data_IF_771859523511
#
_entry.id   IF_771859523511
#
_cell.length_a   1.000
_cell.length_b   1.000
_cell.length_c   1.000
_cell.angle_alpha   90.00
_cell.angle_beta   90.00
_cell.angle_gamma   90.00
#
_symmetry.space_group_name_H-M   'P 1'
#
loop_
_entity.id
_entity.type
_entity.pdbx_description
1 polymer ?
#
# COMPACT_ATOMS: atom_id res chain seq x y z
N UNK A 1 -7.15 -41.39 37.24
CA UNK A 1 -7.49 -39.88 36.73
C UNK A 1 -6.07 -39.46 36.28
N UNK A 2 -5.95 -39.01 34.87
CA UNK A 2 -4.96 -38.92 34.27
C UNK A 2 -5.69 -37.65 33.28
N UNK A 3 -4.90 -36.77 33.88
CA UNK A 3 -5.35 -34.88 33.50
C UNK A 3 -4.32 -35.07 32.29
N UNK A 4 -5.28 -34.14 31.07
CA UNK A 4 -5.33 -34.20 29.69
C UNK A 4 -4.77 -33.04 29.33
N UNK A 5 -3.39 -32.89 28.58
CA UNK A 5 -2.98 -31.92 28.31
C UNK A 5 -3.28 -30.49 28.13
N UNK A 6 -2.67 -29.69 29.02
CA UNK A 6 -3.49 -28.22 28.32
C UNK A 6 -2.53 -28.04 26.84
N UNK A 7 -3.15 -27.41 26.07
CA UNK A 7 -2.76 -26.90 24.76
C UNK A 7 -1.93 -25.86 25.00
N UNK A 8 -0.87 -25.64 25.27
CA UNK A 8 -0.16 -24.72 25.19
C UNK A 8 -0.12 -23.79 23.65
N UNK A 9 -0.94 -22.81 23.10
CA UNK A 9 -0.85 -22.04 22.51
C UNK A 9 0.87 -21.22 22.76
N UNK A 10 1.71 -21.84 22.07
CA UNK A 10 3.06 -21.09 21.96
C UNK A 10 2.68 -19.74 21.24
N UNK A 11 2.76 -18.75 21.83
CA UNK A 11 2.59 -17.69 21.16
C UNK A 11 3.92 -16.97 20.35
N UNK A 12 4.10 -17.48 19.42
CA UNK A 12 5.80 -17.17 18.33
C UNK A 12 5.58 -15.87 18.30
N UNK A 13 7.26 -15.70 18.67
CA UNK A 13 7.50 -14.27 18.87
C UNK A 13 8.05 -14.29 17.43
N UNK A 14 7.54 -12.29 17.12
CA UNK A 14 7.62 -12.13 15.74
C UNK A 14 8.95 -12.45 15.36
N UNK A 15 10.18 -12.39 16.03
CA UNK A 15 11.34 -12.98 15.62
C UNK A 15 11.44 -14.51 15.32
N UNK A 16 10.71 -15.24 15.69
CA UNK A 16 10.54 -16.74 14.94
C UNK A 16 9.46 -17.06 13.94
N UNK A 17 8.35 -15.93 13.62
CA UNK A 17 7.77 -15.87 12.57
C UNK A 17 8.36 -15.57 11.52
N UNK A 18 9.70 -14.50 11.55
CA UNK A 18 10.53 -13.56 10.44
C UNK A 18 11.24 -14.66 9.89
N UNK A 19 11.75 -15.67 10.66
CA UNK A 19 12.20 -17.08 10.68
C UNK A 19 11.90 -17.80 9.50
N UNK A 20 10.72 -18.34 9.60
CA UNK A 20 10.18 -19.23 8.82
C UNK A 20 9.39 -18.67 7.98
N UNK A 21 9.37 -17.74 7.67
CA UNK A 21 8.86 -16.71 6.14
C UNK A 21 10.36 -16.83 5.42
N UNK A 22 11.50 -16.62 6.17
CA UNK A 22 12.82 -16.68 5.63
C UNK A 22 13.16 -17.71 4.74
N UNK A 23 12.26 -19.00 5.99
CA UNK A 23 12.91 -20.47 5.05
C UNK A 23 12.21 -21.01 3.99
N UNK A 24 11.11 -20.11 3.51
CA UNK A 24 9.78 -20.42 2.49
C UNK A 24 9.98 -19.40 1.30
N UNK A 25 11.17 -18.81 1.28
CA UNK A 25 12.12 -17.80 -0.12
C UNK A 25 12.69 -18.49 0.05
N UNK A 26 13.18 -18.82 -1.63
CA UNK A 26 14.46 -19.59 -2.40
C UNK A 26 15.77 -18.40 -1.58
N UNK A 27 16.92 -19.07 -1.59
CA UNK A 27 18.16 -18.12 -1.38
C UNK A 27 18.38 -17.01 -2.21
N UNK A 28 18.23 -17.28 -3.43
CA UNK A 28 17.82 -16.03 -4.39
C UNK A 28 17.16 -15.26 -4.18
N UNK A 29 16.14 -15.35 -3.95
CA UNK A 29 14.26 -14.20 -3.47
C UNK A 29 14.81 -13.61 -2.45
N UNK A 30 15.40 -14.34 -1.61
CA UNK A 30 15.76 -13.58 -0.32
C UNK A 30 16.97 -12.16 -0.32
N UNK A 31 18.13 -13.05 -0.98
CA UNK A 31 18.79 -11.82 -1.15
C UNK A 31 18.99 -11.21 -2.20
N UNK A 32 17.57 -11.04 -3.29
CA UNK A 32 16.82 -10.25 -3.82
C UNK A 32 16.54 -9.27 -3.36
N UNK A 33 15.11 -9.41 -2.41
CA UNK A 33 14.06 -9.21 -1.37
C UNK A 33 15.18 -8.01 -0.93
N UNK A 34 16.51 -8.61 0.07
CA UNK A 34 17.05 -7.86 0.63
C UNK A 34 17.89 -6.78 0.60
N UNK A 35 18.23 -6.72 -1.20
CA UNK A 35 18.91 -5.85 -1.78
C UNK A 35 18.07 -4.41 -2.55
N UNK A 36 16.51 -5.05 -2.58
CA UNK A 36 15.85 -4.25 -2.79
C UNK A 36 15.46 -3.28 -1.36
N UNK A 37 15.15 -3.97 -0.30
CA UNK A 37 14.83 -3.27 0.83
C UNK A 37 16.11 -2.18 1.66
N UNK A 38 17.42 -2.90 0.80
CA UNK A 38 18.58 -2.00 1.28
C UNK A 38 18.08 -1.00 0.89
N UNK A 39 17.99 -0.44 -0.80
CA UNK A 39 17.54 0.58 -1.40
C UNK A 39 17.22 1.25 -0.89
N UNK A 40 15.81 0.87 -0.67
CA UNK A 40 14.56 1.44 0.24
C UNK A 40 14.69 2.77 1.16
N UNK A 41 14.30 3.49 1.38
CA UNK A 41 13.90 4.72 2.62
C UNK A 41 13.77 3.68 3.73
N UNK A 42 13.78 4.45 5.17
CA UNK A 42 13.68 3.82 6.19
C UNK A 42 12.58 3.51 6.43
N UNK A 43 11.59 3.99 5.93
CA UNK A 43 10.06 3.91 6.53
C UNK A 43 9.76 2.80 5.19
N UNK A 44 9.97 2.49 4.07
CA UNK A 44 9.51 1.81 3.71
C UNK A 44 10.26 0.29 3.54
N UNK A 45 11.40 0.64 4.01
CA UNK A 45 11.68 -0.31 4.40
C UNK A 45 11.43 -0.99 5.88
N UNK A 46 10.49 -0.44 6.80
CA UNK A 46 10.27 -0.85 7.97
C UNK A 46 8.65 -1.30 7.67
N UNK A 47 7.86 -0.44 6.22
CA UNK A 47 6.53 -0.94 6.27
C UNK A 47 7.15 -2.26 5.90
N UNK A 48 7.88 -2.97 4.67
CA UNK A 48 8.21 -4.19 3.91
C UNK A 48 8.16 -5.24 5.45
N UNK A 49 9.31 -4.83 5.81
CA UNK A 49 9.75 -5.63 7.09
C UNK A 49 8.41 -6.28 7.99
N UNK A 50 7.51 -5.29 8.29
CA UNK A 50 6.54 -5.72 8.98
C UNK A 50 5.30 -6.11 8.39
N UNK A 51 5.25 -6.40 7.01
CA UNK A 51 4.32 -7.11 5.71
C UNK A 51 5.11 -8.69 5.90
N UNK A 52 6.73 -8.76 5.94
CA UNK A 52 7.53 -10.20 6.17
C UNK A 52 7.15 -10.29 7.51
N UNK A 53 7.27 -9.64 8.23
CA UNK A 53 6.59 -10.28 10.10
C UNK A 53 5.15 -10.77 10.29
N UNK A 54 4.71 -10.15 9.61
CA UNK A 54 2.71 -10.23 9.24
C UNK A 54 2.61 -11.74 8.97
N UNK A 55 2.12 -12.67 9.11
CA UNK A 55 1.73 -14.12 8.89
C UNK A 55 0.52 -14.06 7.78
N UNK A 56 0.76 -13.18 6.64
CA UNK A 56 0.03 -13.01 5.70
C UNK A 56 -0.76 -14.63 5.63
N UNK A 57 -0.17 -15.48 5.43
CA UNK A 57 -0.52 -17.40 5.05
C UNK A 57 -1.15 -17.86 6.54
N UNK A 58 -1.37 -16.71 7.62
CA UNK A 58 -2.38 -17.43 8.83
C UNK A 58 -3.73 -16.95 7.72
N UNK A 59 -3.59 -16.26 7.79
CA UNK A 59 -5.04 -15.97 6.77
C UNK A 59 -5.51 -17.28 6.04
N UNK A 60 -4.65 -17.70 5.00
CA UNK A 60 -4.94 -18.84 4.32
C UNK A 60 -4.91 -20.21 5.34
N UNK A 61 -3.77 -20.45 5.82
CA UNK A 61 -4.27 -21.58 7.07
C UNK A 61 -5.76 -21.20 7.56
N UNK A 62 -6.24 -20.31 7.64
CA UNK A 62 -7.60 -19.84 9.15
C UNK A 62 -8.57 -20.07 7.71
N UNK A 63 -8.63 -19.77 5.98
CA UNK A 63 -9.58 -20.52 5.72
C UNK A 63 -9.02 -21.91 5.65
N UNK A 64 -8.51 -22.20 5.38
CA UNK A 64 -8.38 -23.60 5.08
C UNK A 64 -8.80 -24.56 6.39
N UNK A 65 -8.51 -24.34 7.13
CA UNK A 65 -9.12 -24.42 8.85
C UNK A 65 -10.90 -24.56 8.83
N UNK A 66 -11.54 -23.07 8.40
CA UNK A 66 -12.76 -22.96 8.25
C UNK A 66 -13.66 -24.14 6.86
N UNK A 67 -12.86 -24.13 6.24
CA UNK A 67 -13.33 -25.27 5.01
C UNK A 67 -13.90 -25.98 5.59
N UNK A 68 -12.93 -27.05 6.45
CA UNK A 68 -12.69 -28.53 7.42
C UNK A 68 -14.18 -28.36 8.44
N UNK A 69 -14.74 -26.96 8.66
CA UNK A 69 -15.89 -27.09 10.04
C UNK A 69 -17.28 -27.20 9.03
N UNK A 70 -18.16 -27.63 9.80
CA UNK A 70 -19.61 -27.69 9.52
C UNK A 70 -20.36 -26.82 10.16
N UNK A 71 -21.60 -26.35 9.36
CA UNK A 71 -22.85 -26.01 10.04
C UNK A 71 -22.88 -24.35 10.62
N UNK A 72 -23.19 -24.38 11.65
CA UNK A 72 -23.31 -22.89 12.10
C UNK A 72 -21.41 -22.26 12.42
N UNK A 73 -20.59 -23.37 13.01
CA UNK A 73 -19.56 -23.31 12.91
C UNK A 73 -18.85 -22.28 12.15
N UNK A 74 -18.92 -23.18 10.82
CA UNK A 74 -18.13 -22.12 9.62
C UNK A 74 -18.62 -20.85 9.68
N UNK A 75 -20.20 -21.06 9.42
CA UNK A 75 -20.41 -19.33 9.49
C UNK A 75 -20.13 -18.78 9.69
N UNK A 76 -19.98 -18.76 11.59
CA UNK A 76 -19.45 -17.51 12.03
C UNK A 76 -17.85 -17.18 12.26
N UNK A 77 -17.28 -18.41 11.80
CA UNK A 77 -15.84 -18.30 11.43
C UNK A 77 -15.73 -17.62 10.16
N UNK A 78 -16.92 -18.15 9.25
CA UNK A 78 -16.53 -17.04 7.53
C UNK A 78 -17.07 -15.44 7.97
N UNK A 79 -17.84 -15.25 8.89
CA UNK A 79 -18.21 -14.04 9.50
C UNK A 79 -17.14 -13.05 9.94
N UNK A 80 -16.26 -14.28 10.70
CA UNK A 80 -15.14 -13.48 11.18
C UNK A 80 -13.77 -13.13 10.16
N UNK A 81 -14.29 -13.75 9.35
CA UNK A 81 -12.89 -14.16 8.01
C UNK A 81 -12.69 -13.50 7.07
N UNK A 82 -14.15 -12.98 6.49
CA UNK A 82 -14.52 -11.92 5.70
C UNK A 82 -13.54 -10.54 5.32
N UNK A 83 -14.36 -10.09 6.79
CA UNK A 83 -13.61 -8.67 7.12
C UNK A 83 -11.82 -8.30 7.15
N UNK A 84 -11.57 -9.27 8.10
CA UNK A 84 -10.10 -9.38 8.02
C UNK A 84 -9.36 -9.42 6.78
N UNK A 85 -9.86 -10.44 5.71
CA UNK A 85 -8.86 -10.50 4.50
C UNK A 85 -9.40 -9.28 3.50
N UNK A 86 -10.57 -8.76 3.60
CA UNK A 86 -10.93 -7.77 3.08
C UNK A 86 -9.71 -6.10 3.44
N UNK A 87 -9.73 -6.30 4.64
CA UNK A 87 -8.90 -4.92 5.35
C UNK A 87 -7.00 -5.36 5.09
N UNK A 88 -6.93 -6.51 4.78
CA UNK A 88 -5.41 -7.07 4.51
C UNK A 88 -5.55 -6.83 2.94
N UNK A 89 -6.30 -7.03 2.13
CA UNK A 89 -6.57 -6.24 0.45
C UNK A 89 -6.06 -5.57 0.57
N UNK A 90 -7.34 -4.59 0.91
CA UNK A 90 -7.12 -2.97 1.14
C UNK A 90 -5.87 -2.34 1.51
N UNK A 91 -5.17 -3.02 2.82
CA UNK A 91 -4.31 -2.52 2.78
C UNK A 91 -2.63 -2.59 2.31
N UNK A 92 -2.44 -4.12 1.82
CA UNK A 92 -1.88 -4.61 0.87
C UNK A 92 -1.86 -3.25 -0.46
N UNK A 93 -3.24 -3.17 -1.69
CA UNK A 93 -3.46 -2.37 -2.24
C UNK A 93 -3.04 -0.77 -2.46
N UNK A 94 -3.25 -0.66 -0.76
CA UNK A 94 -3.22 1.28 -0.31
C UNK A 94 -1.51 0.72 -0.32
N UNK A 95 -1.44 0.66 0.80
CA UNK A 95 0.32 0.33 1.07
C UNK A 95 1.36 0.07 0.03
N UNK A 96 1.11 -1.12 -0.39
CA UNK A 96 1.60 -1.77 -1.89
C UNK A 96 1.59 -0.25 -2.73
N UNK A 97 0.59 -0.49 -3.44
CA UNK A 97 0.31 0.71 -4.54
C UNK A 97 1.09 2.16 -4.17
N UNK A 98 0.79 2.96 -2.53
CA UNK A 98 1.81 3.86 -2.35
C UNK A 98 3.35 3.78 -2.84
N UNK A 99 4.03 3.02 -2.81
CA UNK A 99 5.22 2.92 -2.46
C UNK A 99 6.03 3.38 -4.08
N UNK A 100 7.14 3.58 -4.59
CA UNK A 100 8.07 3.89 -5.57
C UNK A 100 7.64 2.08 -6.57
N UNK A 101 7.77 2.56 -7.74
CA UNK A 101 8.09 1.53 -8.74
C UNK A 101 8.65 0.15 -8.31
N UNK A 102 10.28 0.66 -7.99
CA UNK A 102 11.26 -0.55 -7.78
C UNK A 102 10.49 -1.12 -6.08
N UNK A 103 9.94 -0.27 -5.44
CA UNK A 103 9.47 -1.00 -3.94
C UNK A 103 8.19 -1.65 -4.50
N UNK A 104 6.95 -1.32 -5.32
CA UNK A 104 6.07 -1.93 -5.24
C UNK A 104 6.07 -3.48 -5.99
N UNK A 105 7.48 -3.32 -6.66
CA UNK A 105 7.99 -5.10 -7.23
C UNK A 105 8.54 -6.10 -5.87
N UNK A 106 9.01 -5.35 -4.90
CA UNK A 106 9.74 -6.17 -4.00
C UNK A 106 8.14 -6.51 -3.04
N UNK A 107 7.53 -5.44 -2.54
CA UNK A 107 6.28 -6.11 -1.88
C UNK A 107 5.21 -6.47 -2.79
N UNK A 108 5.66 -6.28 -4.04
CA UNK A 108 4.35 -7.32 -4.68
C UNK A 108 4.67 -8.79 -4.75
N UNK A 109 5.99 -8.70 -4.38
CA UNK A 109 6.59 -10.42 -4.39
C UNK A 109 6.36 -10.83 -3.18
N UNK A 110 6.34 -9.91 -2.10
CA UNK A 110 6.28 -10.19 -0.15
C UNK A 110 4.55 -10.49 -0.42
N UNK A 111 3.82 -10.02 -0.88
CA UNK A 111 2.73 -10.54 -0.67
C UNK A 111 1.78 -11.08 -2.07
N UNK A 112 2.40 -11.14 -2.45
CA UNK A 112 1.97 -12.33 -3.77
C UNK A 112 1.14 -11.74 -5.10
N UNK A 113 1.37 -10.34 -5.24
CA UNK A 113 0.49 -9.63 -6.52
C UNK A 113 1.40 -9.06 -6.82
N UNK A 114 1.36 -9.07 -8.08
CA UNK A 114 2.13 -8.25 -9.27
C UNK A 114 1.77 -6.61 -8.93
N UNK A 115 3.02 -5.84 -9.66
CA UNK A 115 3.20 -4.52 -8.76
C UNK A 115 2.74 -3.82 -10.09
N UNK A 116 2.13 -3.95 -10.99
CA UNK A 116 1.17 -3.40 -12.00
C UNK A 116 -0.62 -3.50 -11.43
N UNK A 117 -0.48 -4.64 -11.07
CA UNK A 117 -2.01 -4.60 -10.16
C UNK A 117 -1.66 -3.97 -8.84
N UNK A 118 -1.05 -3.75 -8.18
CA UNK A 118 -0.78 -2.86 -7.25
C UNK A 118 -1.12 -1.69 -7.07
N UNK A 119 -0.07 -1.09 -8.65
CA UNK A 119 -0.32 0.47 -8.83
C UNK A 119 -2.15 0.70 -9.63
N UNK A 120 -2.19 -0.41 -10.28
CA UNK A 120 -3.73 0.08 -10.60
C UNK A 120 -5.05 -0.07 -9.92
N UNK A 121 -4.80 -0.77 -8.80
CA UNK A 121 -6.45 -0.74 -7.85
C UNK A 121 -5.69 0.61 -7.01
N UNK A 122 -4.64 1.09 -6.78
CA UNK A 122 -4.47 1.95 -6.43
C UNK A 122 -5.05 3.54 -6.28
N UNK A 123 -4.26 3.37 -8.16
CA UNK A 123 -4.94 4.55 -8.43
C UNK A 123 -6.47 4.76 -8.68
N UNK A 124 -7.34 3.40 -9.01
CA UNK A 124 -8.54 2.75 -9.20
C UNK A 124 -9.36 3.31 -8.20
N UNK A 125 -9.38 2.55 -6.84
CA UNK A 125 -9.78 2.86 -5.81
C UNK A 125 -9.54 4.15 -4.47
N UNK A 126 -8.36 4.64 -4.56
CA UNK A 126 -7.49 5.06 -3.53
C UNK A 126 -7.38 7.13 -4.81
N UNK A 127 -7.58 6.79 -5.97
CA UNK A 127 -7.22 7.82 -6.57
C UNK A 127 -8.66 8.27 -7.04
N UNK A 128 -9.68 7.35 -7.21
CA UNK A 128 -10.78 7.96 -7.29
C UNK A 128 -11.50 8.11 -6.47
N UNK A 129 -11.08 8.13 -5.01
CA UNK A 129 -11.89 8.13 -3.93
C UNK A 129 -11.08 9.75 -3.79
N UNK A 130 -9.82 9.54 -3.67
CA UNK A 130 -9.37 11.15 -2.83
C UNK A 130 -9.88 12.35 -4.19
N UNK A 131 -10.05 11.96 -5.72
CA UNK A 131 -10.45 12.79 -6.66
C UNK A 131 -12.33 13.18 -5.98
N UNK A 132 -12.47 12.16 -6.00
CA UNK A 132 -14.48 12.46 -5.10
C UNK A 132 -14.36 13.19 -3.88
N UNK A 133 -12.90 13.38 -3.02
CA UNK A 133 -12.59 14.12 -1.81
C UNK A 133 -12.71 15.56 -2.61
N UNK A 134 -11.91 15.43 -3.50
CA UNK A 134 -11.68 16.98 -3.43
C UNK A 134 -12.50 17.95 -3.71
N UNK A 135 -12.98 17.03 -4.69
CA UNK A 135 -14.98 17.58 -5.86
C UNK A 135 -15.74 17.79 -4.76
N UNK A 136 -15.90 17.07 -3.37
CA UNK A 136 -17.13 17.00 -2.21
C UNK A 136 -16.51 18.55 -1.58
N UNK A 137 -15.38 18.63 -1.58
CA UNK A 137 -14.91 19.73 -0.47
C UNK A 137 -14.81 21.10 -1.28
N UNK A 138 -14.42 21.09 -2.90
CA UNK A 138 -14.70 22.53 -3.79
C UNK A 138 -16.67 22.24 -3.96
N UNK A 139 -16.97 21.30 -4.03
CA UNK A 139 -18.48 22.06 -3.60
C UNK A 139 -18.81 22.37 -2.28
N UNK A 140 -18.51 22.01 -1.83
CA UNK A 140 -18.93 22.40 -0.29
C UNK A 140 -17.86 23.92 0.29
N UNK A 141 -16.63 24.22 -0.58
CA UNK A 141 -16.43 25.31 -0.48
C UNK A 141 -17.02 26.53 -1.30
N UNK A 142 -17.67 26.39 -2.55
CA UNK A 142 -18.30 26.99 -3.55
C UNK A 142 -19.79 27.24 -2.34
N UNK A 143 -20.50 26.37 -1.82
CA UNK A 143 -21.71 25.97 -1.33
C UNK A 143 -21.39 27.37 0.28
N UNK A 144 -20.09 27.24 1.02
CA UNK A 144 -19.85 28.38 1.59
C UNK A 144 -20.06 29.48 1.07
N UNK A 145 -19.01 30.14 0.01
CA UNK A 145 -18.97 31.62 -0.30
C UNK A 145 -20.73 32.07 -1.11
N UNK A 146 -21.53 30.99 -1.03
CA UNK A 146 -22.70 31.45 -0.99
C UNK A 146 -23.59 32.59 0.38
N UNK A 147 -23.00 32.08 1.42
CA UNK A 147 -23.90 32.65 2.56
C UNK A 147 -22.56 34.03 2.80
N UNK A 148 -21.35 34.11 2.12
CA UNK A 148 -20.60 34.90 2.97
C UNK A 148 -19.83 36.58 2.56
N UNK A 149 -20.68 37.20 2.27
CA UNK A 149 -19.97 38.69 1.57
C UNK A 149 -18.16 39.27 1.95
N UNK A 150 -18.23 38.35 3.12
CA UNK A 150 -16.44 38.94 3.23
C UNK A 150 -16.20 38.12 2.07
N UNK A 151 -16.05 36.51 2.66
CA UNK A 151 -14.69 36.03 2.23
C UNK A 151 -14.88 35.51 0.49
N UNK A 152 -16.34 35.61 0.00
CA UNK A 152 -16.45 35.34 -1.73
C UNK A 152 -15.46 35.30 -2.46
N UNK A 153 -14.10 35.85 -3.05
CA UNK A 153 -13.49 35.81 -3.47
C UNK A 153 -12.87 34.57 -2.95
N UNK A 154 -11.87 34.45 -1.77
CA UNK A 154 -11.35 33.57 -1.44
C UNK A 154 -11.81 32.11 -1.26
N UNK A 155 -13.22 32.07 -1.14
CA UNK A 155 -13.84 30.63 -1.22
C UNK A 155 -13.99 29.78 -2.77
N UNK A 156 -13.89 31.44 -3.51
CA UNK A 156 -14.36 31.03 -5.03
C UNK A 156 -13.54 30.28 -5.47
N UNK A 157 -12.10 31.10 -5.10
CA UNK A 157 -10.57 30.76 -5.57
C UNK A 157 -9.86 29.54 -4.71
N UNK A 158 -10.54 29.10 -3.65
CA UNK A 158 -10.21 27.78 -2.61
C UNK A 158 -11.23 26.81 -3.67
N UNK A 159 -12.28 27.19 -4.14
CA UNK A 159 -13.17 26.11 -4.97
C UNK A 159 -12.87 25.82 -5.94
N UNK A 160 -11.90 26.37 -7.10
CA UNK A 160 -11.80 26.45 -8.27
C UNK A 160 -10.57 26.04 -8.01
N UNK A 161 -9.83 25.75 -6.73
CA UNK A 161 -8.18 25.75 -6.81
C UNK A 161 -8.50 23.66 -6.67
N UNK A 162 -9.46 23.12 -5.62
CA UNK A 162 -9.79 22.18 -5.25
C UNK A 162 -10.67 21.35 -6.33
N UNK A 163 -11.27 21.77 -7.40
CA UNK A 163 -11.16 21.37 -8.54
C UNK A 163 -10.63 21.04 -9.69
N UNK A 164 -10.17 21.92 -9.35
CA UNK A 164 -9.24 21.76 -10.75
C UNK A 164 -7.66 20.67 -9.67
N UNK A 165 -7.57 20.56 -8.54
CA UNK A 165 -6.73 19.45 -7.92
C UNK A 165 -7.59 18.19 -8.65
N UNK A 166 -8.70 18.22 -8.17
CA UNK A 166 -9.23 17.43 -8.23
C UNK A 166 -9.34 16.17 -9.50
N UNK A 167 -9.52 17.12 -10.92
CA UNK A 167 -9.38 17.11 -12.03
C UNK A 167 -8.13 16.27 -12.44
N UNK A 168 -7.13 17.14 -12.34
CA UNK A 168 -5.98 17.06 -12.35
C UNK A 168 -5.50 15.61 -11.54
N UNK A 169 -5.98 15.42 -10.09
CA UNK A 169 -5.02 13.91 -9.86
C UNK A 169 -6.02 12.85 -10.67
N UNK A 170 -7.56 12.72 -10.56
CA UNK A 170 -8.28 11.85 -11.55
C UNK A 170 -7.76 11.32 -12.66
N UNK A 171 -7.37 12.69 -13.46
CA UNK A 171 -6.52 12.25 -15.06
C UNK A 171 -5.45 11.66 -14.86
N UNK A 172 -4.27 12.04 -13.51
CA UNK A 172 -2.85 11.38 -13.53
C UNK A 172 -3.56 10.05 -13.12
N UNK A 173 -4.25 9.47 -12.12
CA UNK A 173 -4.98 8.10 -11.66
C UNK A 173 -5.55 7.54 -12.71
N UNK A 174 -6.46 7.83 -13.74
CA UNK A 174 -7.03 7.49 -15.19
C UNK A 174 -5.75 7.06 -16.15
N UNK A 175 -4.74 8.17 -16.36
CA UNK A 175 -3.81 7.51 -17.18
C UNK A 175 -2.66 6.17 -16.36
N UNK A 176 -2.86 6.58 -15.00
CA UNK A 176 -2.02 5.23 -14.37
C UNK A 176 -2.62 3.97 -14.50
N UNK A 177 -4.35 4.11 -14.41
CA UNK A 177 -5.00 2.79 -14.80
C UNK A 177 -4.80 2.50 -16.20
N UNK A 178 -5.29 2.90 -17.20
CA UNK A 178 -4.80 3.05 -18.73
C UNK A 178 -3.29 2.69 -18.86
N UNK A 179 -2.06 3.13 -18.07
CA UNK A 179 -1.52 2.61 -18.66
C UNK A 179 -0.28 1.05 -18.18
N UNK A 180 -1.02 0.91 -16.71
CA UNK A 180 -0.97 -0.03 -16.04
C UNK A 180 -1.37 -1.36 -16.90
N UNK A 181 -2.61 -1.17 -17.39
CA UNK A 181 -3.57 -1.79 -18.32
C UNK A 181 -3.36 -2.36 -19.22
N UNK A 182 -2.78 -1.33 -20.03
CA UNK A 182 -1.78 -1.92 -21.50
C UNK A 182 -0.41 -2.55 -21.61
N UNK A 183 0.47 -1.51 -20.70
CA UNK A 183 1.64 -1.67 -20.62
C UNK A 183 2.51 -2.72 -19.22
N UNK A 184 1.66 -3.41 -18.44
CA UNK A 184 1.85 -4.02 -17.38
C UNK A 184 3.14 -2.99 -16.39
N UNK A 185 2.80 -1.89 -16.72
CA UNK A 185 4.02 -0.97 -15.48
C UNK A 185 2.93 -0.58 -14.45
N UNK A 186 4.10 -0.77 -13.30
CA UNK A 186 4.18 -0.06 -12.26
C UNK A 186 4.24 1.31 -12.23
N UNK A 187 3.56 2.08 -11.81
CA UNK A 187 3.51 3.49 -11.18
C UNK A 187 3.60 4.17 -9.99
N UNK A 188 4.71 5.01 -9.61
CA UNK A 188 4.66 5.53 -7.98
C UNK A 188 3.25 6.90 -8.15
N UNK A 189 2.20 6.68 -7.06
CA UNK A 189 1.07 7.65 -7.02
C UNK A 189 1.99 9.02 -6.30
N UNK A 190 0.56 9.88 -6.80
CA UNK A 190 0.96 11.14 -6.41
C UNK A 190 -0.01 11.50 -5.52
N UNK A 191 0.40 12.22 -4.50
CA UNK A 191 -0.43 12.18 -3.08
C UNK A 191 0.30 12.85 -2.00
N UNK A 192 -0.15 13.16 -0.69
CA UNK A 192 0.55 13.21 0.38
C UNK A 192 0.99 12.28 1.10
N UNK A 193 0.53 10.82 0.67
CA UNK A 193 0.61 9.96 1.57
C UNK A 193 1.92 8.98 0.84
N UNK A 194 1.72 8.80 -0.21
CA UNK A 194 2.94 8.36 -1.08
C UNK A 194 4.43 9.38 -1.21
N UNK A 195 4.03 10.57 -0.70
CA UNK A 195 5.20 12.01 -0.66
C UNK A 195 5.21 11.53 0.74
N UNK A 196 5.13 11.38 1.82
CA UNK A 196 5.20 11.37 2.83
C UNK A 196 6.36 9.67 3.07
N UNK A 197 5.90 8.43 2.82
CA UNK A 197 6.36 7.45 2.94
C UNK A 197 7.62 7.56 1.88
N UNK A 198 7.69 7.91 1.08
CA UNK A 198 8.73 7.69 0.04
C UNK A 198 9.82 8.93 0.17
N UNK A 199 9.68 9.48 1.00
CA UNK A 199 10.16 11.01 1.68
C UNK A 199 11.80 10.20 1.78
N UNK A 200 12.22 9.61 2.69
CA UNK A 200 13.26 8.94 3.11
C UNK A 200 13.97 9.02 2.45
N UNK A 201 13.11 7.47 1.18
CA UNK A 201 13.57 7.06 -0.41
C UNK A 201 14.79 8.05 -1.39
N UNK A 202 13.51 9.72 -1.25
CA UNK A 202 14.38 10.87 -1.98
C UNK A 202 15.18 11.82 -1.52
N UNK A 203 15.21 11.71 -0.52
CA UNK A 203 16.07 11.90 0.53
C UNK A 203 18.03 11.12 0.58
N UNK A 204 17.57 9.61 0.56
CA UNK A 204 18.60 8.96 0.19
C UNK A 204 18.79 8.91 -1.20
N UNK A 205 18.59 9.13 -2.06
CA UNK A 205 18.70 9.16 -3.35
C UNK A 205 19.32 10.86 -4.03
N UNK A 206 19.17 11.51 -3.38
CA UNK A 206 19.91 12.83 -3.34
C UNK A 206 20.78 13.01 -2.20
N UNK A 207 20.96 12.65 -1.20
CA UNK A 207 22.29 12.63 -0.94
C UNK A 207 23.48 11.34 -1.26
N UNK A 208 22.98 10.81 -2.08
CA UNK A 208 23.51 9.48 -2.90
C UNK A 208 24.40 10.42 -4.09
N UNK A 209 23.24 10.83 -5.07
CA UNK A 209 23.60 11.82 -5.70
C UNK A 209 24.54 13.11 -5.39
N UNK A 210 24.56 13.81 -4.56
CA UNK A 210 25.36 14.23 -3.84
C UNK A 210 26.75 13.53 -3.23
N UNK A 211 26.97 12.72 -3.09
CA UNK A 211 28.30 12.20 -2.87
C UNK A 211 28.58 11.40 -3.93
N UNK A 212 28.12 11.61 -5.12
CA UNK A 212 28.73 10.11 -6.30
C UNK A 212 29.43 11.57 -7.27
N UNK A 213 29.00 12.93 -7.00
CA UNK A 213 29.41 14.06 -8.07
C UNK A 213 28.31 14.08 -9.84
N UNK A 214 28.57 14.83 -9.95
CA UNK A 214 28.00 14.90 -11.63
C UNK A 214 27.91 13.69 -12.20
N UNK A 215 27.20 12.65 -12.97
CA UNK A 215 27.60 11.97 -13.94
C UNK A 215 28.30 12.10 -14.33
N UNK A 216 29.77 11.43 -14.55
CA UNK A 216 30.55 11.06 -16.06
C UNK A 216 29.67 11.00 -16.95
N UNK A 217 29.18 12.06 -18.08
CA UNK A 217 28.50 11.43 -18.94
C UNK A 217 29.72 11.03 -19.78
N UNK A 218 29.35 9.70 -20.36
CA UNK A 218 30.15 9.43 -21.57
C UNK A 218 29.82 10.10 -22.77
N UNK A 219 30.29 10.84 -23.24
CA UNK A 219 30.43 11.44 -25.12
C UNK A 219 30.42 10.58 -25.69
#
# INVERSE_FOLDING_TARGET
MQSKGGYGMEIGTAKGQERRIKDLLSPEEREFLNSLIARSGLINRLIMRLYLAIDIKGLDRWSHYIQRLGGKKRLLNLVSYWPVRILERISVFYVGGSLTAGEQKAFGRICRVSDYKLSRYNALVFGSATGIGFFTSGQFTHWLSGFDTIFDTSLGLTSLLLFSIGAISVLVDAWRVIDSYLRKKAHMPFGFFPLVINSTTFLKRLAERSRLGPPNVPR
#
